data_IF_520354225061
#
_entry.id   IF_520354225061
#
_cell.length_a   1.000
_cell.length_b   1.000
_cell.length_c   1.000
_cell.angle_alpha   90.00
_cell.angle_beta   90.00
_cell.angle_gamma   90.00
#
_symmetry.space_group_name_H-M   'P 1'
#
loop_
_entity.id
_entity.type
_entity.pdbx_description
1 polymer ?
#
# COMPACT_ATOMS: atom_id res chain seq x y z
N UNK A 1 -10.54 17.22 26.74
CA UNK A 1 -9.12 17.51 26.36
C UNK A 1 -9.56 17.66 24.81
N UNK A 2 -8.24 18.53 25.08
CA UNK A 2 -7.97 18.57 23.05
C UNK A 2 -7.64 17.40 22.80
N UNK A 3 -8.16 17.22 21.05
CA UNK A 3 -7.96 16.14 20.43
C UNK A 3 -6.56 15.94 20.07
N UNK A 4 -6.36 14.83 20.24
CA UNK A 4 -4.66 14.49 19.89
C UNK A 4 -4.30 13.66 18.71
N UNK A 5 -3.27 14.12 17.71
CA UNK A 5 -3.41 13.13 16.56
C UNK A 5 -2.44 11.93 16.90
N UNK A 6 -2.77 10.77 16.27
CA UNK A 6 -2.04 9.52 16.48
C UNK A 6 -0.49 9.79 16.07
N UNK A 7 0.74 9.27 15.68
CA UNK A 7 1.79 9.34 15.51
C UNK A 7 2.41 7.89 14.82
N UNK A 8 3.09 7.86 13.94
CA UNK A 8 4.13 6.82 13.90
C UNK A 8 5.38 7.91 13.65
N UNK A 9 6.35 7.72 14.69
CA UNK A 9 7.71 8.18 14.93
C UNK A 9 8.72 7.15 14.52
N UNK A 10 9.60 7.79 14.02
CA UNK A 10 10.81 6.77 13.85
C UNK A 10 11.72 8.53 15.03
N UNK A 11 12.31 7.29 15.61
CA UNK A 11 13.74 7.97 16.62
C UNK A 11 14.80 7.69 15.81
N UNK A 12 15.77 8.61 15.52
CA UNK A 12 16.91 8.57 14.90
C UNK A 12 17.97 8.93 15.49
N UNK A 13 18.38 8.17 16.53
CA UNK A 13 19.77 9.01 16.92
C UNK A 13 21.22 7.95 16.54
N UNK A 14 22.02 9.41 16.86
CA UNK A 14 23.63 9.36 16.17
C UNK A 14 23.90 8.41 17.86
N UNK A 15 25.13 7.78 17.11
CA UNK A 15 25.46 6.52 18.09
C UNK A 15 27.28 6.80 17.53
N UNK A 16 27.47 8.20 17.15
CA UNK A 16 28.52 8.24 16.44
C UNK A 16 29.95 8.34 17.68
N UNK A 17 30.92 8.62 17.06
CA UNK A 17 32.05 8.76 18.51
C UNK A 17 31.99 10.23 18.84
N UNK A 18 31.61 11.25 18.28
CA UNK A 18 31.53 12.55 18.69
C UNK A 18 30.46 12.76 19.72
N UNK A 19 29.15 11.28 19.98
CA UNK A 19 28.80 11.13 20.71
C UNK A 19 28.92 10.61 22.35
N UNK A 20 30.50 10.14 22.21
CA UNK A 20 31.12 9.60 23.42
C UNK A 20 31.16 11.04 24.40
N UNK A 21 31.45 12.34 23.63
CA UNK A 21 31.93 13.82 24.41
C UNK A 21 30.81 13.85 25.74
N UNK A 22 31.81 14.77 26.80
CA UNK A 22 31.23 14.64 28.56
C UNK A 22 31.16 16.02 28.57
N UNK A 23 30.86 16.72 27.43
CA UNK A 23 30.19 18.23 27.81
C UNK A 23 28.35 18.26 28.34
N UNK A 24 27.42 16.95 27.98
CA UNK A 24 26.64 16.25 28.38
C UNK A 24 27.21 15.31 29.52
N UNK A 25 26.74 15.27 31.37
CA UNK A 25 26.57 14.20 32.19
C UNK A 25 25.68 13.20 31.88
N UNK A 26 26.06 11.84 31.90
CA UNK A 26 27.10 11.19 31.93
C UNK A 26 28.13 11.49 30.42
N UNK A 27 27.65 11.35 29.49
CA UNK A 27 27.67 11.25 27.55
C UNK A 27 26.73 11.93 27.27
N UNK A 28 26.69 12.52 25.80
CA UNK A 28 26.44 12.59 24.84
C UNK A 28 24.36 11.95 24.27
N UNK A 29 25.41 10.91 24.21
CA UNK A 29 24.37 9.94 24.10
C UNK A 29 23.90 9.43 24.93
N UNK A 30 23.89 8.96 25.83
CA UNK A 30 23.43 9.00 27.53
C UNK A 30 21.89 9.91 27.68
N UNK A 31 22.81 11.36 27.51
CA UNK A 31 21.43 12.41 27.82
C UNK A 31 20.17 12.03 26.82
N UNK A 32 20.99 12.12 25.41
CA UNK A 32 19.78 11.73 24.42
C UNK A 32 19.19 10.85 24.70
N UNK A 33 19.79 9.54 25.22
CA UNK A 33 18.93 8.75 25.47
C UNK A 33 17.87 8.76 26.54
N UNK A 34 17.97 9.50 28.17
CA UNK A 34 16.94 9.66 28.37
C UNK A 34 16.26 10.65 28.21
N UNK A 35 16.42 11.90 27.40
CA UNK A 35 15.49 12.44 26.94
C UNK A 35 14.51 11.79 26.33
N UNK A 36 14.99 10.67 24.98
CA UNK A 36 13.87 9.96 24.25
C UNK A 36 13.24 8.99 24.99
N UNK A 37 13.40 8.57 26.26
CA UNK A 37 13.24 7.60 27.43
C UNK A 37 11.65 8.21 27.79
N UNK A 38 12.01 9.54 28.00
CA UNK A 38 10.78 10.41 28.64
C UNK A 38 10.19 11.06 27.69
N UNK A 39 10.19 11.15 26.47
CA UNK A 39 9.43 11.61 25.45
C UNK A 39 8.34 10.77 25.15
N UNK A 40 9.25 8.83 24.84
CA UNK A 40 8.23 8.49 24.33
C UNK A 40 7.21 7.65 25.45
N UNK A 41 7.93 8.24 26.83
CA UNK A 41 6.55 7.95 28.27
C UNK A 41 5.72 8.89 28.33
N UNK A 42 6.07 10.01 28.23
CA UNK A 42 5.13 11.56 27.95
C UNK A 42 3.83 11.18 26.85
N UNK A 43 4.67 10.73 25.71
CA UNK A 43 3.67 10.26 24.55
C UNK A 43 2.58 9.67 24.81
N UNK A 44 2.73 8.71 25.21
CA UNK A 44 2.56 7.42 25.56
C UNK A 44 0.98 7.43 26.31
N UNK A 45 1.39 7.98 27.94
CA UNK A 45 0.77 8.59 28.50
C UNK A 45 -0.55 9.82 27.88
N UNK A 46 -0.14 10.71 27.23
CA UNK A 46 -0.74 11.75 26.76
C UNK A 46 -1.48 11.09 25.14
N UNK A 47 -1.23 9.75 24.82
CA UNK A 47 -1.40 9.45 23.24
C UNK A 47 -0.90 7.86 23.53
N UNK A 48 -1.34 6.84 24.03
CA UNK A 48 -1.45 5.83 23.59
C UNK A 48 -1.47 4.75 22.38
N UNK A 49 -1.49 5.54 21.58
CA UNK A 49 -1.92 4.63 20.07
C UNK A 49 -0.97 5.30 19.54
N UNK A 50 -0.13 6.23 19.53
CA UNK A 50 0.87 6.69 19.19
C UNK A 50 2.32 5.97 19.23
N UNK A 51 2.78 5.40 18.12
CA UNK A 51 4.08 3.97 18.08
C UNK A 51 5.13 4.41 17.69
N UNK A 52 6.25 3.99 17.94
CA UNK A 52 7.71 4.72 17.48
C UNK A 52 8.74 3.12 17.07
N UNK A 53 9.60 3.72 16.49
CA UNK A 53 10.77 2.68 15.54
C UNK A 53 11.83 3.67 16.01
N UNK A 54 12.79 2.81 16.72
CA UNK A 54 14.36 3.50 16.91
C UNK A 54 15.31 2.85 15.61
N UNK A 55 16.00 4.07 15.35
CA UNK A 55 17.15 3.64 13.93
C UNK A 55 18.16 4.32 14.24
N UNK A 56 19.89 3.53 15.10
CA UNK A 56 20.66 4.03 15.24
C UNK A 56 21.20 4.27 14.33
N UNK A 57 22.68 5.05 13.97
CA UNK A 57 23.29 4.97 12.87
C UNK A 57 24.67 5.73 13.42
N UNK A 58 25.83 5.00 13.34
CA UNK A 58 27.26 5.60 12.78
C UNK A 58 27.52 5.82 11.83
N UNK A 59 28.40 4.47 11.26
CA UNK A 59 28.87 4.30 9.98
C UNK A 59 28.10 3.60 9.04
N UNK A 60 27.17 2.59 9.74
CA UNK A 60 26.20 2.44 9.19
C UNK A 60 24.39 2.83 9.87
N UNK A 61 23.63 2.57 9.09
CA UNK A 61 22.63 2.96 9.96
C UNK A 61 21.54 1.74 9.83
N UNK A 62 20.99 1.48 11.24
CA UNK A 62 20.89 -0.14 11.48
C UNK A 62 19.04 0.41 12.20
N UNK A 63 17.98 -0.32 11.67
CA UNK A 63 17.09 -0.51 12.60
C UNK A 63 16.77 -1.40 13.74
N UNK A 64 16.46 -0.83 15.25
CA UNK A 64 17.11 -1.64 15.78
C UNK A 64 15.23 -2.63 16.12
N UNK A 65 14.15 -1.65 15.92
CA UNK A 65 13.16 -2.40 16.00
C UNK A 65 11.80 -2.07 15.20
N UNK A 66 10.81 -2.48 14.95
CA UNK A 66 9.60 -2.21 14.02
C UNK A 66 8.82 -1.37 14.89
N UNK A 67 7.76 -0.37 14.70
CA UNK A 67 6.90 0.51 15.24
C UNK A 67 5.67 -0.77 16.68
N UNK A 68 6.76 -0.47 17.41
CA UNK A 68 5.53 -0.86 18.88
C UNK A 68 4.86 0.37 19.65
N UNK A 69 4.22 0.22 20.77
CA UNK A 69 3.94 1.38 21.44
C UNK A 69 4.10 0.94 22.80
N UNK A 70 5.06 -0.41 23.29
CA UNK A 70 5.45 -0.83 24.07
C UNK A 70 6.58 -0.23 24.51
N UNK A 71 6.61 0.58 26.14
CA UNK A 71 7.90 1.00 26.20
C UNK A 71 8.86 0.50 26.81
N UNK A 72 8.48 -1.02 27.14
CA UNK A 72 9.52 -1.73 27.27
C UNK A 72 10.61 -1.97 26.48
N UNK A 73 10.23 -2.43 25.17
CA UNK A 73 11.25 -2.90 24.19
C UNK A 73 11.95 -1.81 23.31
N UNK A 74 11.28 -0.50 23.76
CA UNK A 74 11.83 0.64 23.22
C UNK A 74 13.00 0.51 24.16
N UNK A 75 12.82 1.28 25.56
CA UNK A 75 13.71 1.19 26.43
C UNK A 75 15.02 0.40 26.50
N UNK A 76 14.24 -1.32 26.31
CA UNK A 76 15.73 -2.09 26.28
C UNK A 76 16.51 -1.74 25.02
N UNK A 77 15.78 -1.61 24.04
CA UNK A 77 16.42 -1.16 22.48
C UNK A 77 17.63 0.20 22.80
N UNK A 78 17.36 1.12 23.04
CA UNK A 78 18.07 2.24 23.37
C UNK A 78 18.83 1.38 24.97
N UNK A 79 18.81 0.85 25.96
CA UNK A 79 20.02 0.42 26.79
C UNK A 79 20.79 -0.28 26.21
N UNK A 80 21.09 -0.98 25.35
CA UNK A 80 22.02 -1.64 24.47
C UNK A 80 22.50 -0.56 23.07
N UNK A 81 22.62 0.62 23.28
CA UNK A 81 23.13 1.11 22.14
C UNK A 81 24.62 1.32 22.54
N UNK A 82 25.35 1.45 21.70
CA UNK A 82 26.70 1.17 21.76
C UNK A 82 27.42 2.47 20.72
N UNK A 83 28.39 2.99 21.51
CA UNK A 83 29.00 4.08 20.43
C UNK A 83 30.45 3.68 19.32
N UNK A 84 30.07 3.72 18.61
CA UNK A 84 30.81 3.79 17.25
C UNK A 84 30.70 4.44 16.14
N UNK A 85 31.84 3.96 15.03
CA UNK A 85 31.93 4.55 13.77
C UNK A 85 31.59 6.16 13.34
N UNK A 86 31.94 6.53 12.29
CA UNK A 86 31.82 7.90 11.80
C UNK A 86 29.81 8.04 11.77
N UNK A 87 29.65 9.84 11.24
CA UNK A 87 27.81 9.72 11.29
C UNK A 87 27.43 9.49 9.75
N UNK A 88 26.86 8.57 9.57
CA UNK A 88 25.89 8.17 8.21
C UNK A 88 24.46 9.35 8.26
N UNK A 89 24.56 10.10 8.76
CA UNK A 89 22.99 10.93 8.86
C UNK A 89 22.14 10.70 7.72
N UNK A 90 22.76 10.66 6.22
CA UNK A 90 22.28 10.71 5.11
C UNK A 90 21.56 9.32 5.09
N UNK A 91 22.41 8.39 5.16
CA UNK A 91 21.53 6.54 5.35
C UNK A 91 20.67 6.44 5.93
N UNK A 92 20.47 7.11 7.57
CA UNK A 92 20.02 7.08 8.79
C UNK A 92 18.46 7.78 7.98
N UNK A 93 18.33 8.73 7.48
CA UNK A 93 17.49 9.51 7.05
C UNK A 93 16.76 8.58 5.70
N UNK A 94 17.37 8.06 4.95
CA UNK A 94 16.91 7.69 4.09
C UNK A 94 15.90 5.80 4.90
N UNK A 95 16.69 5.38 5.70
CA UNK A 95 16.39 4.32 6.20
C UNK A 95 14.87 4.33 7.05
N UNK A 96 14.97 5.72 7.36
CA UNK A 96 13.87 5.83 8.13
C UNK A 96 12.65 6.45 7.29
N UNK A 97 12.71 7.32 6.37
CA UNK A 97 11.83 7.61 4.94
C UNK A 97 11.26 5.70 5.03
N UNK A 98 11.72 5.49 4.68
CA UNK A 98 11.41 3.55 3.80
C UNK A 98 10.54 3.26 5.12
N UNK A 99 11.09 2.94 6.10
CA UNK A 99 10.57 2.29 7.25
C UNK A 99 9.18 3.11 7.19
N UNK A 100 8.76 4.13 7.81
CA UNK A 100 7.82 5.03 7.23
C UNK A 100 6.49 4.60 6.33
N UNK A 101 7.24 4.49 4.92
CA UNK A 101 6.78 4.31 3.60
C UNK A 101 6.46 2.64 3.67
N UNK A 102 6.80 2.25 4.44
CA UNK A 102 6.29 0.21 4.64
C UNK A 102 5.98 0.61 5.06
N UNK A 103 5.42 1.32 6.54
CA UNK A 103 4.51 1.19 7.37
C UNK A 103 2.98 1.92 6.90
N UNK A 104 2.52 2.77 6.35
CA UNK A 104 1.88 4.22 6.11
C UNK A 104 1.38 2.94 4.24
N UNK A 105 2.11 1.63 4.24
CA UNK A 105 1.45 1.00 2.94
C UNK A 105 0.79 -0.15 3.79
N UNK A 106 0.95 -0.22 4.84
CA UNK A 106 0.21 -1.31 5.69
C UNK A 106 -1.09 -0.51 6.49
N UNK A 107 -0.69 0.60 7.13
CA UNK A 107 -1.85 0.97 7.43
C UNK A 107 -1.95 2.86 7.42
N UNK A 108 -3.12 3.16 6.82
CA UNK A 108 -2.58 5.07 6.44
C UNK A 108 -3.19 5.91 7.78
N UNK A 109 -3.15 5.11 9.39
CA UNK A 109 -3.88 6.13 10.51
C UNK A 109 -3.34 6.55 10.96
N UNK A 110 -2.26 7.23 10.94
CA UNK A 110 -0.99 8.08 11.84
C UNK A 110 0.00 8.56 11.05
N UNK A 111 -0.21 9.92 11.47
CA UNK A 111 0.95 10.64 11.06
C UNK A 111 2.09 10.25 10.97
N UNK A 112 2.80 10.41 10.20
CA UNK A 112 4.35 9.89 10.19
C UNK A 112 5.25 11.30 10.09
N UNK A 113 6.03 10.70 11.79
CA UNK A 113 7.01 11.95 11.86
C UNK A 113 8.50 11.19 12.22
N UNK A 114 9.61 12.13 11.84
CA UNK A 114 10.87 11.93 12.37
C UNK A 114 11.95 12.69 13.16
N UNK A 115 12.26 11.94 14.22
CA UNK A 115 12.86 12.85 15.35
C UNK A 115 14.38 12.33 14.98
N UNK A 116 15.51 13.55 14.97
CA UNK A 116 16.60 13.12 14.82
C UNK A 116 17.55 14.15 16.19
N UNK A 117 18.51 12.72 16.84
CA UNK A 117 19.41 13.06 18.11
C UNK A 117 20.55 13.34 17.51
N UNK A 118 21.31 14.36 17.56
CA UNK A 118 22.98 14.58 16.83
C UNK A 118 23.30 15.65 17.19
N UNK A 119 24.38 16.19 17.27
CA UNK A 119 25.18 17.05 17.52
C UNK A 119 25.57 17.74 15.70
N UNK A 120 24.86 16.91 14.75
CA UNK A 120 24.88 17.37 13.29
C UNK A 120 26.58 17.78 12.25
N UNK A 121 27.46 16.93 12.78
CA UNK A 121 28.17 16.60 12.34
C UNK A 121 28.15 15.15 11.75
N UNK A 122 28.15 14.85 10.06
CA UNK A 122 28.04 14.33 9.37
C UNK A 122 29.19 14.09 8.08
N UNK A 123 29.52 12.68 8.10
CA UNK A 123 30.65 12.63 7.13
C UNK A 123 29.57 12.13 5.86
N UNK A 124 30.05 12.39 4.45
CA UNK A 124 29.89 12.68 3.22
C UNK A 124 29.98 11.29 2.47
N UNK A 125 28.44 10.85 2.71
CA UNK A 125 28.25 9.31 2.54
C UNK A 125 27.56 9.71 0.84
N UNK A 126 27.16 8.55 0.31
CA UNK A 126 26.66 8.16 -1.36
C UNK A 126 24.76 9.02 -1.19
N UNK A 127 24.54 9.25 -0.20
CA UNK A 127 23.56 10.13 0.68
C UNK A 127 23.03 11.57 1.03
N UNK A 128 22.99 12.41 0.22
CA UNK A 128 22.77 14.17 0.81
C UNK A 128 21.55 14.12 1.61
N UNK A 129 22.02 13.82 3.11
CA UNK A 129 20.73 14.48 3.76
C UNK A 129 19.79 15.46 3.42
N UNK A 130 20.15 16.29 2.77
CA UNK A 130 19.14 17.49 2.07
C UNK A 130 18.39 17.24 1.19
N UNK A 131 18.81 16.19 0.49
CA UNK A 131 17.82 15.20 -0.87
C UNK A 131 17.10 14.26 0.05
N UNK A 132 17.16 13.84 1.53
CA UNK A 132 16.64 12.99 2.22
C UNK A 132 15.47 14.33 2.78
N UNK A 133 15.69 15.33 3.46
CA UNK A 133 14.45 15.88 3.43
C UNK A 133 13.67 16.49 2.55
N UNK A 134 14.11 16.75 1.47
CA UNK A 134 13.12 17.26 -0.05
C UNK A 134 11.89 16.02 -0.10
N UNK A 135 12.93 14.82 -0.10
CA UNK A 135 12.06 13.86 -0.40
C UNK A 135 10.65 13.54 0.96
N UNK A 136 11.19 13.75 2.37
CA UNK A 136 10.79 13.45 3.47
C UNK A 136 9.06 14.61 3.38
N UNK A 137 9.46 16.02 2.47
CA UNK A 137 8.97 16.28 2.46
C UNK A 137 8.18 16.56 1.60
N UNK A 138 8.11 15.60 0.70
CA UNK A 138 7.68 15.63 -0.54
C UNK A 138 6.24 14.38 -0.13
N UNK A 139 6.32 13.80 0.79
CA UNK A 139 5.76 12.90 1.38
C UNK A 139 5.25 13.35 2.08
N UNK A 140 5.05 14.44 3.24
CA UNK A 140 4.71 15.35 3.94
C UNK A 140 4.85 14.59 5.34
N UNK A 141 6.29 14.02 5.25
CA UNK A 141 7.08 13.52 6.60
C UNK A 141 7.85 14.67 7.49
N UNK A 142 7.07 15.35 8.85
CA UNK A 142 7.98 16.20 9.40
C UNK A 142 9.30 15.47 9.53
N UNK A 143 10.28 15.93 9.98
CA UNK A 143 11.72 15.98 10.58
C UNK A 143 12.20 17.29 11.70
N UNK A 144 12.00 16.34 12.56
CA UNK A 144 11.97 17.57 13.96
C UNK A 144 13.72 17.39 14.39
N UNK A 145 14.57 18.25 14.85
CA UNK A 145 15.92 17.72 14.65
C UNK A 145 15.98 18.37 16.38
N UNK A 146 16.68 17.44 17.30
CA UNK A 146 17.66 18.19 18.10
C UNK A 146 19.01 17.81 18.19
N UNK A 147 19.39 19.50 18.09
CA UNK A 147 20.90 19.46 18.04
C UNK A 147 21.56 19.53 19.53
N UNK A 148 22.37 19.00 20.00
CA UNK A 148 23.28 18.55 20.65
C UNK A 148 25.00 18.86 20.61
N UNK A 149 25.21 19.77 21.93
CA UNK A 149 26.67 20.44 21.55
C UNK A 149 26.59 21.93 21.20
N UNK A 150 27.63 22.23 20.55
CA UNK A 150 27.99 23.37 20.03
C UNK A 150 27.31 23.52 18.53
N UNK A 151 26.85 24.97 18.15
CA UNK A 151 26.34 25.34 17.18
C UNK A 151 27.90 25.64 16.33
N UNK A 152 27.60 24.87 15.11
CA UNK A 152 28.65 25.49 13.85
C UNK A 152 28.11 26.07 13.36
N UNK A 153 28.90 26.98 12.04
CA UNK A 153 28.10 27.64 11.12
C UNK A 153 27.22 27.20 10.02
N UNK A 154 27.38 25.70 10.63
CA UNK A 154 26.72 25.05 8.80
C UNK A 154 26.00 24.28 9.78
N UNK A 155 25.03 24.60 10.35
CA UNK A 155 23.50 23.85 11.12
C UNK A 155 23.21 22.70 9.40
N UNK A 156 23.10 21.70 9.65
CA UNK A 156 22.53 21.35 8.84
C UNK A 156 21.14 20.49 9.19
N UNK A 157 20.75 20.37 10.53
CA UNK A 157 19.80 19.58 11.59
C UNK A 157 18.96 20.69 11.08
N UNK A 158 19.09 22.54 11.42
CA UNK A 158 18.61 23.24 11.22
C UNK A 158 17.34 23.33 10.14
N UNK A 159 18.33 23.43 8.97
CA UNK A 159 17.89 23.21 7.44
C UNK A 159 17.33 21.94 7.21
N UNK A 160 17.34 20.50 7.37
CA UNK A 160 16.69 19.67 7.53
C UNK A 160 15.40 19.78 8.21
N UNK A 161 14.69 20.47 9.46
CA UNK A 161 14.13 20.79 9.96
C UNK A 161 13.52 21.88 8.88
N UNK A 162 13.48 22.68 8.66
CA UNK A 162 13.18 24.10 7.53
C UNK A 162 12.42 23.39 6.51
N UNK A 163 13.55 22.92 5.88
CA UNK A 163 13.25 22.15 4.19
C UNK A 163 11.68 20.76 4.84
N UNK A 164 11.40 20.20 6.10
CA UNK A 164 10.70 19.25 5.86
C UNK A 164 9.54 19.74 6.58
N UNK A 165 9.62 21.21 7.14
CA UNK A 165 8.49 21.55 7.47
C UNK A 165 8.38 21.16 9.45
N UNK A 166 9.38 20.76 9.72
CA UNK A 166 9.59 20.06 11.36
C UNK A 166 9.90 21.08 12.31
N UNK A 167 10.01 20.93 13.57
CA UNK A 167 10.91 21.87 14.71
C UNK A 167 12.03 21.64 14.65
N UNK A 168 13.34 22.31 14.66
CA UNK A 168 14.54 22.81 15.23
C UNK A 168 14.66 22.94 17.41
N UNK A 169 14.86 22.61 17.71
CA UNK A 169 15.16 22.15 19.17
C UNK A 169 16.66 22.36 19.39
N UNK A 170 16.99 23.41 20.24
CA UNK A 170 18.94 23.23 20.57
C UNK A 170 18.81 23.27 21.91
N UNK A 171 19.93 22.63 22.58
CA UNK A 171 19.99 22.24 23.85
C UNK A 171 21.60 22.45 24.08
N UNK A 172 21.72 23.13 25.44
CA UNK A 172 23.33 23.44 25.81
C UNK A 172 23.34 22.56 27.22
N UNK A 173 22.52 21.80 27.53
CA UNK A 173 22.33 21.42 29.11
C UNK A 173 21.48 20.10 28.73
N UNK A 174 21.70 19.15 29.81
CA UNK A 174 20.30 18.20 29.86
C UNK A 174 19.07 18.46 30.22
N UNK A 175 19.06 19.87 31.32
CA UNK A 175 17.69 19.66 31.44
C UNK A 175 16.96 20.64 30.14
N UNK A 176 17.73 21.26 29.55
CA UNK A 176 17.26 22.21 28.29
C UNK A 176 16.79 21.16 26.86
N UNK A 177 17.50 19.84 27.08
CA UNK A 177 17.49 18.63 26.71
C UNK A 177 15.66 18.26 26.91
N UNK A 178 15.38 17.90 28.03
CA UNK A 178 14.42 17.48 28.71
C UNK A 178 13.54 18.29 28.77
N UNK A 179 13.33 19.41 28.65
CA UNK A 179 12.29 20.30 28.28
C UNK A 179 11.83 20.40 27.20
N UNK A 180 13.02 20.39 26.24
CA UNK A 180 12.75 20.13 24.13
C UNK A 180 12.25 18.65 24.01
N UNK A 181 12.20 17.89 24.83
CA UNK A 181 11.58 16.37 24.81
C UNK A 181 10.16 16.29 25.13
N UNK A 182 10.00 17.19 26.05
CA UNK A 182 8.73 17.37 27.17
C UNK A 182 7.70 18.19 25.92
N UNK A 183 8.40 19.24 25.05
CA UNK A 183 7.23 20.36 24.17
C UNK A 183 7.57 19.28 23.00
N UNK A 184 8.48 18.48 22.94
CA UNK A 184 8.03 17.40 21.80
C UNK A 184 7.11 16.83 22.15
N UNK A 185 6.70 16.17 22.80
CA UNK A 185 5.32 14.98 23.77
C UNK A 185 4.43 15.75 23.69
N UNK A 186 4.39 16.94 23.81
CA UNK A 186 2.79 17.39 23.78
C UNK A 186 2.74 17.68 22.53
N UNK A 187 3.67 18.17 21.50
CA UNK A 187 3.30 18.48 20.18
C UNK A 187 1.89 18.19 19.39
N UNK A 188 1.59 16.80 19.51
CA UNK A 188 0.81 16.35 18.98
C UNK A 188 -0.83 16.71 18.95
N UNK A 189 -1.34 18.16 19.27
CA UNK A 189 -2.43 18.48 19.38
C UNK A 189 -3.19 18.61 18.29
N UNK A 190 -4.16 18.15 17.80
CA UNK A 190 -4.81 18.53 16.29
C UNK A 190 -5.24 19.95 16.30
N UNK A 191 -4.40 21.01 15.91
CA UNK A 191 -5.05 22.02 15.55
C UNK A 191 -6.12 22.21 14.49
N UNK A 192 -7.44 23.04 14.62
CA UNK A 192 -8.42 22.50 13.78
C UNK A 192 -8.24 23.15 12.58
N UNK A 193 -8.47 22.80 11.38
CA UNK A 193 -7.86 23.38 9.86
C UNK A 193 -6.22 22.70 10.09
N UNK A 194 -6.02 21.75 10.52
CA UNK A 194 -4.93 21.43 9.44
C UNK A 194 -4.68 21.02 7.88
N UNK A 195 -4.35 20.94 7.09
CA UNK A 195 -3.85 20.45 5.99
C UNK A 195 -3.40 19.62 6.07
N UNK A 196 -3.22 18.82 6.91
CA UNK A 196 -1.79 17.79 6.69
C UNK A 196 -3.03 16.06 6.66
N UNK A 197 -4.07 16.33 6.83
CA UNK A 197 -4.82 15.09 6.66
C UNK A 197 -5.36 14.81 5.03
N UNK A 198 -5.60 16.22 4.31
CA UNK A 198 -5.75 16.13 3.02
C UNK A 198 -4.66 15.78 2.55
N UNK A 199 -3.38 15.80 2.55
CA UNK A 199 -1.93 15.51 1.93
C UNK A 199 -1.60 13.54 1.91
N UNK A 200 -2.19 12.99 2.40
CA UNK A 200 -2.32 11.61 2.96
C UNK A 200 -2.98 10.85 2.52
N UNK A 201 -3.82 12.22 2.15
CA UNK A 201 -5.18 10.97 1.07
C UNK A 201 -5.03 11.68 -0.54
N UNK A 202 -3.73 12.46 -0.60
CA UNK A 202 -3.76 13.21 -2.10
C UNK A 202 -3.78 11.65 -2.91
N UNK A 203 -4.32 12.17 -4.34
CA UNK A 203 -4.07 10.44 -4.97
C UNK A 203 -2.78 10.66 -5.65
N UNK A 204 -1.55 11.65 -5.85
CA UNK A 204 -0.24 11.65 -6.45
C UNK A 204 0.88 10.98 -5.20
N UNK A 205 0.30 11.24 -4.14
CA UNK A 205 0.72 11.01 -2.99
C UNK A 205 0.77 9.12 -2.52
N UNK A 206 -0.32 8.96 -2.70
CA UNK A 206 -0.81 7.63 -2.77
C UNK A 206 -0.30 6.78 -3.58
N UNK A 207 0.29 7.50 -4.73
CA UNK A 207 0.65 6.68 -5.76
C UNK A 207 2.59 6.61 -5.62
N UNK A 208 3.38 7.33 -5.10
CA UNK A 208 4.06 7.74 -5.12
C UNK A 208 4.49 6.54 -3.60
N UNK A 209 3.61 6.43 -2.81
CA UNK A 209 4.32 5.45 -1.48
C UNK A 209 3.92 4.16 -1.93
N UNK A 210 2.61 3.66 -2.94
CA UNK A 210 1.99 2.33 -3.29
C UNK A 210 3.59 1.51 -3.63
N UNK A 211 3.79 -0.02 -3.43
CA UNK A 211 4.70 -0.57 -3.75
C UNK A 211 3.81 -1.64 -5.11
N UNK A 212 5.03 -1.58 -6.00
CA UNK A 212 4.67 -1.90 -7.62
C UNK A 212 4.94 -3.60 -6.72
N UNK A 213 3.62 -4.12 -8.12
CA UNK A 213 3.58 -5.81 -7.78
C UNK A 213 5.05 -6.74 -8.23
N UNK A 214 5.25 -7.76 -7.61
CA UNK A 214 6.48 -8.52 -8.50
C UNK A 214 5.83 -9.30 -8.99
N UNK A 215 6.71 -9.69 -10.26
CA UNK A 215 6.48 -10.51 -11.26
C UNK A 215 7.19 -11.78 -11.25
N UNK A 216 6.64 -12.79 -11.87
CA UNK A 216 6.98 -14.43 -11.90
C UNK A 216 8.55 -14.36 -11.86
N UNK A 217 9.28 -13.60 -12.56
CA UNK A 217 10.51 -13.69 -12.45
C UNK A 217 11.13 -12.71 -11.42
N UNK A 218 10.53 -12.22 -10.71
CA UNK A 218 11.06 -11.20 -9.76
C UNK A 218 11.38 -12.45 -8.32
N UNK A 219 10.59 -13.21 -8.34
CA UNK A 219 10.75 -14.19 -6.94
C UNK A 219 12.32 -14.97 -7.05
N UNK A 220 12.31 -15.38 -5.89
CA UNK A 220 13.85 -15.93 -5.14
C UNK A 220 13.07 -17.47 -5.82
N UNK A 221 14.45 -18.39 -5.96
CA UNK A 221 13.70 -19.68 -6.00
C UNK A 221 13.14 -20.21 -4.22
N UNK A 222 13.96 -19.21 -3.41
CA UNK A 222 13.12 -19.64 -1.45
C UNK A 222 12.24 -19.02 -1.89
N UNK A 223 11.42 -17.69 -2.22
CA UNK A 223 10.27 -17.50 -2.26
C UNK A 223 9.22 -18.24 -3.03
N UNK A 224 9.47 -18.71 -4.03
CA UNK A 224 8.86 -19.68 -4.88
C UNK A 224 8.50 -20.97 -4.11
N UNK A 225 8.94 -21.38 -3.64
CA UNK A 225 9.50 -23.04 -2.42
C UNK A 225 8.26 -22.71 -1.69
N UNK A 226 8.53 -21.21 -0.67
CA UNK A 226 7.55 -21.07 -0.06
C UNK A 226 6.49 -20.80 -0.35
N UNK A 227 5.96 -20.16 -1.26
CA UNK A 227 4.43 -19.88 -1.73
C UNK A 227 3.59 -21.57 -2.23
N UNK A 228 4.61 -22.58 -3.14
CA UNK A 228 4.32 -24.03 -3.13
C UNK A 228 4.02 -24.57 -1.94
N UNK A 229 4.80 -23.93 -0.54
CA UNK A 229 4.59 -24.83 0.79
C UNK A 229 3.35 -24.46 0.87
N UNK A 230 3.07 -23.13 1.20
CA UNK A 230 1.49 -22.44 1.63
C UNK A 230 0.37 -22.58 1.04
N UNK A 231 0.59 -22.47 -0.32
CA UNK A 231 -0.48 -22.60 -1.25
C UNK A 231 -0.62 -24.59 -2.13
N UNK A 232 0.17 -25.62 -1.79
CA UNK A 232 0.40 -26.58 -2.70
C UNK A 232 0.94 -25.95 -4.00
N UNK A 233 1.07 -27.58 -4.34
CA UNK A 233 1.90 -27.53 -5.40
C UNK A 233 0.95 -27.17 -6.92
N UNK A 234 -0.52 -27.50 -6.15
CA UNK A 234 -1.49 -27.32 -7.77
C UNK A 234 -1.98 -26.35 -7.96
N UNK A 235 -1.87 -25.46 -6.44
CA UNK A 235 -2.96 -23.98 -6.61
C UNK A 235 -2.05 -22.71 -6.46
N UNK A 236 -0.39 -22.97 -6.57
CA UNK A 236 0.59 -21.84 -6.57
C UNK A 236 0.22 -20.38 -7.56
N UNK A 237 0.04 -21.20 -8.59
CA UNK A 237 -0.52 -20.16 -9.83
C UNK A 237 -1.98 -19.67 -10.08
N UNK A 238 -2.63 -20.09 -9.26
CA UNK A 238 -3.95 -20.03 -9.30
C UNK A 238 -4.24 -18.37 -8.89
N UNK A 239 -4.83 -17.37 -9.54
CA UNK A 239 -5.38 -16.05 -8.98
C UNK A 239 -6.24 -16.25 -7.71
N UNK A 240 -6.05 -15.84 -6.69
CA UNK A 240 -6.81 -15.44 -6.05
C UNK A 240 -8.38 -14.70 -5.72
N UNK A 241 -8.50 -13.88 -7.02
CA UNK A 241 -9.63 -13.35 -7.11
C UNK A 241 -10.66 -14.41 -8.16
N UNK A 242 -10.13 -14.28 -9.03
CA UNK A 242 -10.93 -15.53 -9.91
C UNK A 242 -10.75 -17.24 -9.83
N UNK A 243 -9.97 -17.44 -9.23
CA UNK A 243 -9.57 -18.79 -8.72
C UNK A 243 -8.96 -19.78 -10.49
N UNK A 244 -8.43 -19.15 -11.52
CA UNK A 244 -8.26 -19.50 -12.62
C UNK A 244 -6.23 -19.08 -12.78
N UNK A 245 -5.73 -20.48 -12.86
CA UNK A 245 -3.88 -19.94 -14.17
C UNK A 245 -4.13 -19.24 -14.63
N UNK A 246 -5.60 -19.19 -15.92
CA UNK A 246 -5.54 -18.31 -17.26
C UNK A 246 -6.62 -16.98 -16.76
N UNK A 247 -6.04 -15.96 -17.59
CA UNK A 247 -6.32 -14.54 -17.17
C UNK A 247 -8.00 -14.33 -17.82
N UNK A 248 -9.09 -14.08 -17.27
CA UNK A 248 -10.39 -14.26 -18.19
C UNK A 248 -10.65 -13.10 -18.67
N UNK A 249 -9.98 -12.10 -19.01
CA UNK A 249 -9.58 -11.00 -19.70
C UNK A 249 -8.82 -11.39 -20.94
N UNK A 250 -7.55 -11.72 -21.13
CA UNK A 250 -6.86 -11.84 -22.06
C UNK A 250 -6.59 -13.24 -22.73
N UNK A 251 -6.69 -14.00 -21.78
CA UNK A 251 -6.73 -15.71 -22.01
C UNK A 251 -5.40 -16.08 -21.91
N UNK A 252 -4.75 -14.79 -21.53
CA UNK A 252 -3.16 -15.15 -21.38
C UNK A 252 -2.64 -15.87 -19.91
N UNK A 253 -1.19 -16.74 -20.07
CA UNK A 253 -1.31 -17.50 -18.98
C UNK A 253 -0.24 -16.59 -17.87
N UNK A 254 -0.33 -17.19 -17.05
CA UNK A 254 -0.17 -16.81 -15.24
C UNK A 254 1.08 -16.18 -15.39
N UNK A 255 2.12 -16.76 -16.59
CA UNK A 255 3.85 -15.95 -16.46
C UNK A 255 3.36 -14.92 -17.05
N UNK A 256 2.64 -14.68 -17.89
CA UNK A 256 2.52 -13.42 -18.76
C UNK A 256 1.88 -12.18 -17.96
N UNK A 257 0.61 -12.54 -16.81
CA UNK A 257 -0.28 -11.58 -16.69
C UNK A 257 -0.23 -11.74 -15.43
N UNK A 258 0.04 -12.81 -14.23
CA UNK A 258 0.48 -13.31 -13.35
C UNK A 258 1.55 -12.06 -12.90
N UNK A 259 0.65 -11.44 -11.37
CA UNK A 259 1.95 -10.73 -10.34
C UNK A 259 1.61 -11.00 -9.33
N UNK A 260 2.40 -10.79 -8.36
CA UNK A 260 2.33 -11.32 -6.88
C UNK A 260 2.42 -9.76 -6.05
N UNK A 261 1.42 -9.74 -4.91
CA UNK A 261 1.59 -9.15 -3.58
C UNK A 261 3.18 -9.09 -3.01
N UNK A 262 3.73 -7.87 -2.66
CA UNK A 262 5.33 -7.79 -2.35
C UNK A 262 5.30 -8.22 -0.85
N UNK A 263 4.22 -8.08 -0.40
CA UNK A 263 4.02 -8.26 0.74
C UNK A 263 3.49 -9.67 1.71
N UNK A 264 2.32 -10.02 1.04
CA UNK A 264 1.86 -11.23 1.85
C UNK A 264 2.21 -12.55 0.57
N UNK A 265 2.82 -12.02 -0.71
CA UNK A 265 3.04 -13.15 -2.48
C UNK A 265 1.79 -13.57 -2.58
N UNK A 266 0.51 -13.54 -2.32
CA UNK A 266 -0.87 -13.79 -2.77
C UNK A 266 -0.55 -13.09 -4.40
N UNK A 267 -1.07 -14.15 -5.34
CA UNK A 267 -1.10 -14.23 -6.74
C UNK A 267 -2.25 -13.92 -7.32
N UNK A 268 -2.41 -12.73 -8.33
CA UNK A 268 -3.02 -11.87 -8.99
C UNK A 268 -2.74 -11.97 -10.64
N UNK A 269 -4.31 -12.52 -11.11
CA UNK A 269 -3.78 -11.71 -12.46
C UNK A 269 -3.63 -9.76 -12.25
N UNK A 270 -3.06 -9.06 -13.28
CA UNK A 270 -3.09 -8.13 -13.34
C UNK A 270 -4.40 -7.54 -14.06
N UNK A 271 -5.36 -7.75 -14.74
CA UNK A 271 -6.61 -7.15 -15.19
C UNK A 271 -7.73 -7.86 -13.89
N UNK A 272 -7.58 -8.66 -13.08
CA UNK A 272 -8.60 -9.10 -12.27
C UNK A 272 -8.44 -8.21 -11.00
N UNK A 273 -6.89 -7.97 -10.96
CA UNK A 273 -6.73 -6.81 -9.19
C UNK A 273 -6.94 -5.20 -10.13
N UNK A 274 -7.06 -5.00 -11.32
CA UNK A 274 -7.32 -3.97 -11.77
C UNK A 274 -8.86 -3.45 -11.98
N UNK A 275 -9.62 -4.75 -12.41
CA UNK A 275 -10.78 -4.84 -12.10
C UNK A 275 -11.67 -4.44 -10.39
N UNK A 276 -10.89 -5.76 -9.20
CA UNK A 276 -11.17 -5.00 -7.77
C UNK A 276 -10.90 -4.06 -7.80
N UNK A 277 -9.88 -3.08 -7.91
CA UNK A 277 -9.57 -1.35 -7.71
C UNK A 277 -10.69 -0.89 -7.89
N UNK A 278 -11.27 -1.35 -9.29
CA UNK A 278 -12.35 -0.33 -9.63
C UNK A 278 -13.37 -0.51 -9.10
N UNK A 279 -13.89 -1.49 -8.13
CA UNK A 279 -14.70 -1.66 -7.67
C UNK A 279 -14.70 -1.13 -5.88
N UNK A 280 -13.61 -0.89 -5.60
CA UNK A 280 -13.52 -0.32 -4.41
C UNK A 280 -14.32 1.32 -4.25
N UNK A 281 -15.01 1.18 -3.47
CA UNK A 281 -15.91 2.33 -2.98
C UNK A 281 -15.22 3.47 -2.82
N UNK A 282 -13.85 3.78 -2.58
CA UNK A 282 -12.57 4.71 -2.81
C UNK A 282 -12.26 5.24 -3.97
N UNK A 283 -12.70 6.64 -3.95
CA UNK A 283 -12.47 7.65 -4.92
C UNK A 283 -11.11 7.69 -5.56
N UNK A 284 -10.52 8.16 -4.08
CA UNK A 284 -8.93 8.57 -4.26
C UNK A 284 -8.01 7.81 -4.54
N UNK A 285 -7.96 6.26 -4.12
CA UNK A 285 -7.51 5.17 -4.49
C UNK A 285 -7.56 4.80 -5.77
N UNK A 286 -8.69 5.00 -6.50
CA UNK A 286 -9.02 4.91 -7.89
C UNK A 286 -8.40 5.56 -8.56
N UNK A 287 -8.57 7.17 -8.26
CA UNK A 287 -7.94 8.00 -9.17
C UNK A 287 -6.36 8.28 -8.83
N UNK A 288 -5.85 7.79 -7.60
CA UNK A 288 -4.42 7.60 -7.61
C UNK A 288 -3.97 5.73 -8.81
N UNK A 289 -4.93 5.43 -8.96
CA UNK A 289 -4.37 4.24 -9.51
C UNK A 289 -3.32 2.95 -8.74
N UNK A 290 -3.85 2.82 -7.52
CA UNK A 290 -3.81 2.36 -6.28
C UNK A 290 -5.06 1.67 -5.62
N UNK A 291 -4.32 0.27 -5.36
CA UNK A 291 -5.31 -0.80 -4.42
C UNK A 291 -4.97 -1.24 -3.28
N UNK A 292 -5.76 -1.73 -2.42
CA UNK A 292 -5.69 -2.38 -0.74
C UNK A 292 -5.60 -4.23 -1.30
N UNK A 293 -4.37 -4.82 -1.38
CA UNK A 293 -4.52 -6.22 -1.66
C UNK A 293 -5.99 -7.16 -1.28
N UNK A 294 -6.34 -7.48 -1.75
CA UNK A 294 -7.73 -8.13 -1.35
C UNK A 294 -7.30 -9.28 0.22
N UNK A 295 -5.57 -9.76 0.13
CA UNK A 295 -5.56 -10.56 0.95
C UNK A 295 -5.12 -10.11 2.12
N UNK A 296 -4.28 -8.86 1.87
CA UNK A 296 -3.60 -8.45 3.25
C UNK A 296 -3.34 -6.98 3.19
N UNK A 297 -4.53 -6.33 2.76
CA UNK A 297 -4.76 -4.89 2.67
C UNK A 297 -3.45 -3.89 2.52
N UNK A 298 -2.07 -4.39 2.09
CA UNK A 298 -1.42 -3.87 1.49
C UNK A 298 -1.75 -2.91 0.32
N UNK A 299 -0.94 -1.35 0.78
CA UNK A 299 -1.13 -0.38 -0.59
C UNK A 299 -0.14 -0.76 -1.92
N UNK A 300 -1.30 -0.91 -2.82
CA UNK A 300 -0.28 -1.70 -4.23
C UNK A 300 -1.00 -1.17 -5.51
N UNK A 301 0.46 -0.66 -6.49
CA UNK A 301 0.55 -0.17 -7.49
C UNK A 301 -0.03 -0.72 -8.68
N UNK A 302 -1.16 -0.29 -9.27
CA UNK A 302 -1.33 -0.73 -10.59
C UNK A 302 -0.82 -0.05 -11.90
N UNK A 303 0.43 -0.82 -12.81
CA UNK A 303 0.71 0.05 -13.91
C UNK A 303 0.17 0.69 -14.74
N UNK A 304 0.56 1.40 -15.11
CA UNK A 304 -0.20 2.08 -16.10
C UNK A 304 -0.71 1.81 -16.82
N UNK A 305 -0.14 0.95 -17.92
CA UNK A 305 -0.26 -0.26 -18.81
C UNK A 305 -1.37 -0.66 -19.41
N UNK A 306 -1.87 -1.49 -18.30
CA UNK A 306 -2.95 -1.99 -18.29
C UNK A 306 -4.38 -0.82 -17.62
N UNK A 307 -4.06 0.07 -16.95
CA UNK A 307 -5.15 0.83 -16.71
C UNK A 307 -5.49 1.70 -18.37
N UNK A 308 -4.88 2.33 -18.78
CA UNK A 308 -4.62 2.76 -20.16
C UNK A 308 -5.30 1.52 -21.12
N UNK A 309 -5.12 0.46 -21.03
CA UNK A 309 -5.27 -1.21 -22.42
C UNK A 309 -6.89 -1.01 -21.97
N UNK A 310 -7.30 -0.96 -20.45
CA UNK A 310 -8.94 -1.59 -20.44
C UNK A 310 -9.78 0.02 -20.83
N UNK A 311 -9.22 1.00 -20.43
CA UNK A 311 -9.95 2.69 -20.77
C UNK A 311 -10.17 2.79 -22.38
N UNK A 312 -8.78 2.34 -23.20
CA UNK A 312 -9.05 2.15 -24.37
C UNK A 312 -9.91 1.05 -25.09
N UNK A 313 -10.27 -0.01 -24.64
CA UNK A 313 -11.16 -1.27 -24.88
C UNK A 313 -12.68 -0.61 -24.62
N UNK A 314 -13.10 0.43 -23.61
CA UNK A 314 -14.37 0.80 -23.32
C UNK A 314 -14.56 1.56 -24.47
N UNK A 315 -13.97 2.20 -24.40
CA UNK A 315 -13.95 3.30 -26.08
C UNK A 315 -14.10 3.02 -27.50
N UNK A 316 -13.19 1.75 -27.67
CA UNK A 316 -13.67 1.13 -28.96
C UNK A 316 -14.52 0.77 -28.91
N UNK A 317 -15.18 -0.32 -27.56
CA UNK A 317 -16.55 -0.70 -27.90
C UNK A 317 -17.41 0.38 -27.76
N UNK A 318 -17.12 1.65 -27.99
CA UNK A 318 -18.40 2.76 -27.80
C UNK A 318 -18.52 3.55 -29.61
N UNK A 319 -16.33 3.21 -29.92
CA UNK A 319 -16.47 3.99 -31.60
C UNK A 319 -16.71 2.34 -32.25
N UNK A 320 -17.20 1.49 -32.03
CA UNK A 320 -17.59 0.26 -32.89
C UNK A 320 -18.94 0.68 -33.10
N UNK A 321 -19.67 1.18 -32.23
CA UNK A 321 -20.68 1.60 -32.12
C UNK A 321 -21.71 2.48 -33.35
N UNK A 322 -20.38 3.07 -34.13
CA UNK A 322 -21.23 4.14 -35.15
C UNK A 322 -19.90 4.58 -36.14
N UNK A 323 -19.43 2.95 -36.45
CA UNK A 323 -19.19 2.46 -37.40
C UNK A 323 -19.04 1.57 -38.00
N UNK A 324 -20.36 1.15 -38.40
CA UNK A 324 -20.40 -0.28 -39.26
C UNK A 324 -21.80 -0.24 -40.33
N UNK A 325 -22.09 0.35 -41.46
CA UNK A 325 -22.85 0.45 -42.14
C UNK A 325 -23.76 -1.22 -42.34
N UNK A 326 -25.01 -1.26 -42.78
CA UNK A 326 -25.92 -1.81 -43.08
C UNK A 326 -25.82 -3.26 -43.13
N UNK A 327 -25.63 -3.96 -41.96
CA UNK A 327 -25.78 -5.62 -41.99
C UNK A 327 -27.37 -6.06 -41.17
N UNK A 328 -27.84 -6.19 -42.31
CA UNK A 328 -29.53 -6.72 -41.97
C UNK A 328 -29.31 -7.58 -40.97
N UNK A 329 -30.66 -7.31 -40.28
CA UNK A 329 -30.93 -8.07 -39.29
C UNK A 329 -31.36 -9.25 -39.34
N UNK A 330 -30.26 -9.82 -39.63
CA UNK A 330 -30.66 -11.39 -39.17
C UNK A 330 -31.04 -12.28 -38.21
N UNK A 331 -32.63 -12.23 -37.79
CA UNK A 331 -33.26 -12.96 -36.92
C UNK A 331 -32.78 -14.29 -36.93
N UNK A 332 -31.83 -15.16 -36.16
CA UNK A 332 -31.88 -16.49 -35.65
C UNK A 332 -33.07 -16.94 -35.10
N UNK A 333 -33.68 -17.88 -35.66
CA UNK A 333 -34.53 -19.37 -35.07
C UNK A 333 -33.76 -20.15 -33.57
N UNK A 334 -34.62 -19.21 -33.15
CA UNK A 334 -34.43 -20.54 -31.44
C UNK A 334 -34.72 -21.88 -31.45
N UNK A 335 -34.01 -22.47 -31.04
CA UNK A 335 -34.43 -23.68 -31.37
C UNK A 335 -34.96 -24.00 -29.70
N UNK A 336 -36.17 -25.21 -29.96
CA UNK A 336 -36.67 -25.70 -28.54
C UNK A 336 -36.57 -27.20 -28.40
N UNK A 337 -35.81 -27.08 -27.79
CA UNK A 337 -35.37 -28.77 -27.24
C UNK A 337 -35.91 -29.21 -26.05
N UNK A 338 -36.36 -30.93 -25.99
CA UNK A 338 -36.49 -31.22 -24.69
C UNK A 338 -35.20 -31.42 -24.07
N UNK A 339 -35.13 -31.44 -22.55
CA UNK A 339 -33.51 -31.71 -21.49
C UNK A 339 -33.53 -33.32 -22.26
N UNK A 340 -34.13 -34.47 -22.42
CA UNK A 340 -33.94 -35.78 -22.57
C UNK A 340 -32.57 -36.26 -23.89
N UNK A 341 -32.90 -34.89 -24.68
CA UNK A 341 -32.42 -34.91 -26.04
C UNK A 341 -30.67 -34.26 -25.93
N UNK A 342 -29.99 -33.75 -24.22
CA UNK A 342 -28.94 -32.96 -24.26
C UNK A 342 -28.08 -33.58 -23.29
N UNK A 343 -28.70 -34.73 -22.75
CA UNK A 343 -27.88 -35.66 -22.13
C UNK A 343 -26.75 -35.00 -20.70
N UNK A 344 -26.02 -35.51 -20.32
CA UNK A 344 -25.59 -35.20 -18.70
C UNK A 344 -24.70 -33.63 -18.47
N UNK A 345 -25.19 -33.29 -19.58
CA UNK A 345 -24.12 -31.55 -20.04
C UNK A 345 -25.67 -30.82 -19.67
N UNK A 346 -26.78 -31.43 -19.42
CA UNK A 346 -27.81 -30.01 -18.31
C UNK A 346 -27.40 -29.43 -16.84
N UNK A 347 -27.19 -30.79 -16.55
CA UNK A 347 -26.61 -30.97 -15.03
C UNK A 347 -25.79 -29.57 -14.30
N UNK A 348 -24.99 -28.99 -15.36
CA UNK A 348 -24.05 -28.01 -14.98
C UNK A 348 -24.62 -27.15 -15.45
N UNK A 349 -26.09 -26.68 -16.22
CA UNK A 349 -25.89 -25.22 -17.36
C UNK A 349 -27.04 -24.97 -16.00
N UNK A 350 -27.44 -23.19 -16.13
CA UNK A 350 -28.49 -22.72 -15.16
C UNK A 350 -28.81 -21.56 -16.46
N UNK A 351 -29.76 -20.90 -16.38
CA UNK A 351 -30.95 -20.15 -16.86
C UNK A 351 -30.28 -19.29 -16.74
N UNK A 352 -30.07 -17.80 -17.28
CA UNK A 352 -29.34 -16.91 -16.96
C UNK A 352 -30.51 -15.39 -16.87
N UNK A 353 -31.81 -16.07 -16.99
CA UNK A 353 -32.79 -15.18 -16.29
C UNK A 353 -33.13 -14.93 -15.13
N UNK A 354 -33.36 -16.60 -14.57
CA UNK A 354 -33.60 -16.75 -13.91
C UNK A 354 -32.88 -17.45 -12.28
N UNK A 355 -31.53 -17.73 -13.17
CA UNK A 355 -30.28 -18.65 -12.45
C UNK A 355 -30.82 -19.91 -11.78
N UNK A 356 -32.05 -20.51 -12.18
CA UNK A 356 -32.34 -22.28 -11.73
C UNK A 356 -31.92 -23.08 -13.20
N UNK A 357 -31.40 -24.14 -12.55
CA UNK A 357 -31.04 -25.28 -13.24
C UNK A 357 -32.42 -25.99 -13.81
N UNK A 358 -32.34 -26.80 -14.89
CA UNK A 358 -32.79 -27.35 -15.76
C UNK A 358 -33.44 -28.52 -15.34
N UNK A 359 -35.06 -29.04 -15.25
CA UNK A 359 -35.11 -30.23 -14.55
C UNK A 359 -35.38 -31.32 -15.62
N UNK A 360 -35.68 -32.61 -15.12
CA UNK A 360 -35.98 -33.69 -16.33
C UNK A 360 -37.46 -33.30 -16.98
N UNK A 361 -37.75 -33.82 -18.36
CA UNK A 361 -38.92 -33.45 -19.31
C UNK A 361 -38.96 -32.19 -19.32
N UNK A 362 -38.26 -31.06 -18.75
CA UNK A 362 -38.75 -29.69 -19.44
C UNK A 362 -38.32 -29.70 -20.94
N UNK A 363 -38.87 -28.50 -21.36
CA UNK A 363 -38.90 -27.76 -22.58
C UNK A 363 -38.26 -26.33 -22.26
N UNK A 364 -36.71 -26.57 -23.12
CA UNK A 364 -35.74 -25.50 -22.93
C UNK A 364 -35.67 -24.85 -24.63
N UNK A 365 -35.36 -23.40 -24.00
CA UNK A 365 -35.57 -22.70 -25.46
C UNK A 365 -33.68 -22.60 -25.51
N UNK A 366 -32.82 -23.05 -26.92
CA UNK A 366 -31.27 -22.95 -26.87
C UNK A 366 -31.21 -21.91 -28.10
N UNK A 367 -30.07 -20.97 -27.93
CA UNK A 367 -29.91 -20.19 -28.72
C UNK A 367 -28.73 -20.73 -29.65
N UNK A 368 -29.22 -20.76 -30.56
CA UNK A 368 -27.79 -21.48 -31.83
C UNK A 368 -26.30 -21.08 -32.14
N UNK A 369 -26.46 -19.35 -31.12
CA UNK A 369 -25.06 -19.03 -31.96
C UNK A 369 -24.47 -19.49 -30.52
N UNK A 370 -24.85 -19.24 -29.27
CA UNK A 370 -24.16 -18.93 -28.15
C UNK A 370 -24.14 -20.40 -26.94
N UNK A 371 -25.52 -21.44 -27.85
CA UNK A 371 -25.65 -22.52 -26.97
C UNK A 371 -25.77 -22.43 -25.53
N UNK A 372 -26.38 -20.95 -25.21
CA UNK A 372 -27.11 -20.63 -24.00
C UNK A 372 -28.79 -21.02 -23.78
N UNK A 373 -28.72 -21.80 -22.51
CA UNK A 373 -30.23 -22.53 -22.51
C UNK A 373 -30.92 -21.30 -21.66
N UNK A 374 -31.99 -21.49 -21.97
CA UNK A 374 -33.16 -20.66 -21.45
C UNK A 374 -34.29 -21.59 -21.23
N UNK A 375 -35.01 -21.28 -19.40
CA UNK A 375 -36.40 -22.16 -19.41
C UNK A 375 -37.29 -21.26 -20.53
N UNK A 376 -38.83 -21.79 -21.21
CA UNK A 376 -39.52 -21.31 -22.09
C UNK A 376 -40.41 -20.20 -21.84
N UNK A 377 -40.59 -19.67 -19.95
CA UNK A 377 -41.06 -18.83 -19.30
C UNK A 377 -40.44 -17.32 -19.13
N UNK A 378 -39.10 -17.95 -18.99
CA UNK A 378 -37.99 -16.88 -18.98
C UNK A 378 -37.47 -16.18 -20.69
N UNK A 379 -37.72 -17.27 -21.32
CA UNK A 379 -37.05 -17.06 -22.65
C UNK A 379 -38.61 -15.71 -22.97
N UNK A 380 -39.95 -15.96 -22.78
CA UNK A 380 -40.88 -14.93 -22.89
C UNK A 380 -40.88 -13.77 -22.27
N UNK A 381 -40.31 -13.85 -21.08
CA UNK A 381 -40.12 -12.25 -20.51
C UNK A 381 -38.82 -11.68 -20.87
N UNK A 382 -38.25 -12.34 -21.63
CA UNK A 382 -37.10 -10.93 -22.27
C UNK A 382 -37.68 -9.92 -22.99
N UNK A 383 -37.30 -8.84 -22.73
CA UNK A 383 -37.77 -7.50 -23.76
C UNK A 383 -36.58 -7.47 -24.84
N UNK A 384 -37.71 -7.61 -26.04
CA UNK A 384 -36.89 -7.61 -27.37
C UNK A 384 -36.75 -8.90 -27.54
N UNK A 385 -36.39 -9.90 -27.15
CA UNK A 385 -35.97 -11.30 -27.84
C UNK A 385 -34.38 -11.41 -28.04
N UNK A 386 -34.38 -10.66 -27.26
CA UNK A 386 -32.26 -10.87 -27.15
C UNK A 386 -31.84 -11.67 -26.52
N UNK A 387 -31.04 -12.76 -26.95
CA UNK A 387 -29.87 -13.28 -26.19
C UNK A 387 -28.90 -12.83 -25.32
N UNK A 388 -29.11 -12.72 -23.72
CA UNK A 388 -28.56 -11.89 -23.11
C UNK A 388 -26.81 -12.49 -22.95
N UNK A 389 -26.23 -13.32 -23.79
CA UNK A 389 -25.03 -14.24 -23.83
C UNK A 389 -24.33 -13.38 -25.18
N UNK A 390 -24.94 -13.59 -26.07
CA UNK A 390 -24.65 -13.04 -27.61
C UNK A 390 -25.13 -11.65 -27.83
N UNK A 391 -26.82 -11.04 -27.39
CA UNK A 391 -27.27 -10.14 -27.84
C UNK A 391 -27.89 -10.46 -29.44
N UNK A 392 -27.77 -11.24 -30.26
CA UNK A 392 -28.25 -11.38 -31.10
C UNK A 392 -29.81 -11.35 -30.95
N UNK A 393 -30.90 -11.30 -31.91
CA UNK A 393 -32.41 -11.52 -31.64
C UNK A 393 -32.30 -12.76 -31.95
N UNK A 394 -33.52 -13.36 -30.84
CA UNK A 394 -34.35 -14.60 -31.19
C UNK A 394 -35.41 -14.59 -31.31
N UNK A 395 -35.75 -15.27 -32.28
CA UNK A 395 -37.48 -15.74 -32.88
C UNK A 395 -37.07 -17.45 -32.77
N UNK A 396 -39.01 -17.01 -31.57
CA UNK A 396 -39.11 -18.66 -31.21
C UNK A 396 -40.25 -18.94 -32.11
N UNK A 397 -39.88 -20.15 -33.22
CA UNK A 397 -41.72 -20.00 -34.21
C UNK A 397 -42.60 -20.89 -33.54
#
# INVERSE_FOLDING_TARGET
>A
MSERLSENIVIVIDTSRSMYKNDYKPTRLQACVDAIKKLIKERLDLDSSSAFSIVRFSENAEKLNDFTNIEKELFESLDELNIGGESALGDALALSIKIIIEELRKIMAKVPKILVFSDGNFTKTAVDPVKMARLAQGLSIKIDTFRIGEVSQLNVLKRLSDLSGGNYYYSNSISSLLDSAHQCAESNVRRRGLKSEKLINSPQFLRKIAANLLRVQDLTKSQEMRIKQLRGQADYKKCTICFSESDPYSKGSFYLTGRYCPNCKAPFHIHCLTAWASSQSDQTLIDSGTCRCPHCFYLLKIPTEVSQAQKLKTLTKFSTSKASGTTESEILPAELINTDDLGDMILYKSCPVCNLIFEENQQIVRCPNCNTLYHLECFKQLTDSHCKSCYKKLHLY
#
